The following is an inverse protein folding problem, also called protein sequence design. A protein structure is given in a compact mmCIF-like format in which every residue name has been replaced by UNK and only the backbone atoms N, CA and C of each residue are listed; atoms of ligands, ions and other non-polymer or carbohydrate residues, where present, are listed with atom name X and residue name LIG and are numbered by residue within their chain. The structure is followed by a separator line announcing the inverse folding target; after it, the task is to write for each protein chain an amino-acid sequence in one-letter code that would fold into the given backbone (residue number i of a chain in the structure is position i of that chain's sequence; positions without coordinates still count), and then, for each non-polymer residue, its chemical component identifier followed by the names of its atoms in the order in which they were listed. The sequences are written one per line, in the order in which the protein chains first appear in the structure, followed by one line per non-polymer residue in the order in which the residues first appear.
data_IF_107159880535
#
_entry.id   IF_107159880535
#
_cell.length_a   1.000
_cell.length_b   1.000
_cell.length_c   1.000
_cell.angle_alpha   90.00
_cell.angle_beta   90.00
_cell.angle_gamma   90.00
#
_symmetry.space_group_name_H-M   'P 1'
#
loop_
_entity.id
_entity.type
_entity.pdbx_description
1 polymer ?
#
# COMPACT_ATOMS: atom_id res chain seq x y z
N UNK A 1 12.22 -3.80 -20.33
CA UNK A 1 12.49 -4.46 -19.17
C UNK A 1 13.05 -3.54 -18.30
N UNK A 2 12.22 -2.80 -17.34
CA UNK A 2 13.29 -1.91 -16.84
C UNK A 2 13.37 -2.04 -15.45
N UNK A 3 14.41 -2.38 -14.77
CA UNK A 3 14.80 -2.90 -14.07
C UNK A 3 14.03 -2.03 -12.81
N UNK A 4 13.29 -3.06 -11.71
CA UNK A 4 12.69 -2.94 -10.52
C UNK A 4 13.45 -2.30 -9.44
N UNK A 5 13.36 -1.06 -9.71
CA UNK A 5 14.28 -0.51 -8.51
C UNK A 5 14.14 -0.84 -7.43
N UNK A 6 15.28 -0.96 -6.98
CA UNK A 6 15.50 -1.95 -5.37
C UNK A 6 15.33 -0.91 -4.52
N UNK A 7 14.30 -0.43 -3.64
CA UNK A 7 14.08 0.38 -2.01
C UNK A 7 15.20 0.17 -1.70
N UNK A 8 16.10 1.06 -1.21
CA UNK A 8 17.05 0.77 0.09
C UNK A 8 16.42 0.92 1.17
N UNK A 9 16.98 0.70 2.19
CA UNK A 9 16.71 0.46 3.81
C UNK A 9 16.32 1.77 4.19
N UNK A 10 16.93 2.80 4.05
CA UNK A 10 16.77 4.42 3.86
C UNK A 10 15.91 4.98 3.42
N UNK A 11 15.35 4.61 2.37
CA UNK A 11 14.32 4.61 1.39
C UNK A 11 13.23 4.48 2.17
N UNK A 12 13.03 3.11 2.57
CA UNK A 12 11.81 2.15 2.62
C UNK A 12 11.79 3.05 4.40
N UNK A 13 12.28 3.34 5.48
CA UNK A 13 12.61 4.05 6.53
C UNK A 13 11.53 5.38 6.00
N UNK A 14 12.23 6.03 5.02
CA UNK A 14 11.18 7.26 4.79
C UNK A 14 10.24 7.20 4.60
N UNK A 15 9.59 6.39 3.85
CA UNK A 15 8.62 6.33 3.70
C UNK A 15 7.94 6.03 4.88
N UNK A 16 8.11 5.05 5.65
CA UNK A 16 7.12 4.44 6.92
C UNK A 16 7.02 5.68 8.16
N UNK A 17 8.32 6.47 7.89
CA UNK A 17 8.25 8.14 8.76
C UNK A 17 7.10 8.87 8.06
N UNK A 18 6.72 9.14 7.17
CA UNK A 18 5.77 9.54 6.29
C UNK A 18 4.54 9.08 6.44
N UNK A 19 4.49 7.82 6.12
CA UNK A 19 3.05 7.12 6.31
C UNK A 19 2.45 6.44 7.20
N UNK A 20 3.30 6.23 8.21
CA UNK A 20 2.53 5.43 9.20
C UNK A 20 1.81 6.36 10.83
N UNK A 21 2.10 7.40 10.76
CA UNK A 21 1.85 8.64 11.35
C UNK A 21 0.19 9.11 10.89
N UNK A 22 0.11 9.28 9.74
CA UNK A 22 -0.83 9.61 9.33
C UNK A 22 -2.12 8.34 9.18
N UNK A 23 -1.47 7.24 8.95
CA UNK A 23 -2.54 6.19 9.20
C UNK A 23 -2.84 5.85 10.78
N UNK A 24 -1.99 5.86 11.65
CA UNK A 24 -2.08 5.66 13.02
C UNK A 24 -3.57 6.77 13.56
N UNK A 25 -3.17 8.05 12.79
CA UNK A 25 -4.69 9.07 12.96
C UNK A 25 -5.66 9.05 12.33
N UNK A 26 -5.63 8.38 11.24
CA UNK A 26 -6.42 8.29 10.37
C UNK A 26 -7.21 6.26 10.85
N UNK A 27 -6.71 5.72 11.26
CA UNK A 27 -6.91 4.18 11.24
C UNK A 27 -6.36 3.65 12.53
N UNK A 28 -6.28 4.14 13.47
CA UNK A 28 -5.75 3.82 14.89
C UNK A 28 -6.63 2.17 15.02
N UNK A 29 -7.82 2.45 14.96
CA UNK A 29 -8.58 0.80 15.58
C UNK A 29 -9.04 0.26 14.52
N UNK A 30 -8.45 0.08 13.35
CA UNK A 30 -8.41 -0.59 11.79
C UNK A 30 -7.53 -1.17 11.94
N UNK A 31 -8.16 -2.98 11.48
CA UNK A 31 -6.97 -4.17 11.23
C UNK A 31 -6.58 -4.16 9.76
N UNK A 32 -5.53 -3.30 10.28
CA UNK A 32 -4.29 -2.94 8.96
C UNK A 32 -3.14 -3.82 8.86
N UNK A 33 -2.65 -4.56 7.92
CA UNK A 33 -1.21 -5.13 8.18
C UNK A 33 -0.39 -4.36 7.18
N UNK A 34 0.71 -4.73 7.45
CA UNK A 34 2.05 -4.30 6.34
C UNK A 34 2.59 -5.77 5.73
N UNK A 35 2.50 -5.82 4.59
CA UNK A 35 2.69 -7.54 3.57
C UNK A 35 3.99 -7.14 2.51
N UNK A 36 3.96 -8.66 1.84
CA UNK A 36 4.71 -8.08 1.13
C UNK A 36 6.27 -8.12 1.48
N UNK A 37 7.23 -7.80 0.28
CA UNK A 37 8.61 -7.78 0.71
C UNK A 37 9.43 -6.85 1.59
N UNK A 38 8.56 -5.26 1.64
CA UNK A 38 8.51 -4.53 2.70
C UNK A 38 8.58 -5.21 4.26
N UNK A 39 7.15 -6.08 4.24
CA UNK A 39 7.21 -6.37 5.22
C UNK A 39 8.08 -8.05 5.82
N UNK A 40 8.50 -8.15 4.74
CA UNK A 40 9.36 -9.27 4.85
C UNK A 40 10.94 -8.87 5.60
N UNK A 41 11.51 -7.56 4.64
CA UNK A 41 12.59 -6.74 5.04
C UNK A 41 12.62 -6.53 6.70
N UNK A 42 11.10 -5.71 7.38
CA UNK A 42 11.26 -5.53 8.28
C UNK A 42 11.66 -6.52 9.77
N UNK A 43 11.60 -7.75 9.50
CA UNK A 43 11.96 -8.97 9.85
C UNK A 43 13.13 -9.26 9.55
N UNK A 44 13.97 -9.10 9.05
CA UNK A 44 15.64 -9.07 8.53
C UNK A 44 15.28 -9.98 7.53
N UNK A 45 14.26 -10.26 7.00
CA UNK A 45 14.77 -11.29 5.25
C UNK A 45 15.71 -10.35 4.45
N UNK A 46 16.29 -10.85 3.43
CA UNK A 46 17.19 -10.08 2.88
C UNK A 46 16.66 -10.37 1.00
N UNK A 47 15.51 -9.92 1.13
CA UNK A 47 14.38 -9.54 0.29
C UNK A 47 15.07 -8.21 -1.33
N UNK A 48 14.58 -8.26 -2.00
CA UNK A 48 14.59 -6.92 -2.75
C UNK A 48 12.91 -6.40 -2.70
N UNK A 49 13.22 -5.43 -2.10
CA UNK A 49 12.07 -3.95 -2.20
C UNK A 49 12.06 -3.90 -3.13
N UNK A 50 10.39 -3.55 -3.61
CA UNK A 50 10.17 -2.99 -5.11
C UNK A 50 9.01 -2.30 -4.31
N UNK A 51 8.47 -1.79 -3.97
CA UNK A 51 6.70 -1.20 -3.04
C UNK A 51 6.70 -1.69 -1.53
N UNK A 52 5.65 -0.97 -1.33
CA UNK A 52 4.90 -0.59 0.58
C UNK A 52 3.31 -1.66 -0.03
N UNK A 53 3.15 -2.55 0.72
CA UNK A 53 2.10 -3.32 1.09
C UNK A 53 0.95 -3.31 1.84
N UNK A 54 0.17 -2.59 1.93
CA UNK A 54 -0.91 -2.95 3.26
C UNK A 54 -2.02 -3.27 2.78
N UNK A 55 -2.31 -4.05 3.45
CA UNK A 55 -3.52 -5.09 3.43
C UNK A 55 -4.91 -4.98 4.30
N UNK A 56 -5.66 -4.59 3.95
CA UNK A 56 -7.01 -3.98 5.11
C UNK A 56 -8.06 -4.91 4.80
N UNK A 57 -8.46 -4.96 5.83
CA UNK A 57 -9.57 -5.85 5.83
C UNK A 57 -11.12 -5.32 5.05
N UNK A 58 -11.45 -4.09 5.16
CA UNK A 58 -12.50 -3.62 4.42
C UNK A 58 -12.28 -2.30 3.60
N UNK A 59 -13.56 -2.24 2.51
CA UNK A 59 -13.09 -1.48 1.40
C UNK A 59 -12.70 0.14 2.09
N UNK A 60 -13.98 0.47 2.82
CA UNK A 60 -14.01 1.79 4.03
C UNK A 60 -12.16 2.02 4.51
N UNK A 61 -11.62 0.91 4.81
CA UNK A 61 -10.24 1.51 5.44
C UNK A 61 -9.18 1.18 4.11
N UNK A 62 -9.79 1.60 2.73
CA UNK A 62 -8.65 1.82 1.73
C UNK A 62 -9.26 2.85 1.38
N UNK A 63 -10.44 3.39 1.14
CA UNK A 63 -10.82 5.04 1.26
C UNK A 63 -10.23 5.58 2.42
N UNK A 64 -10.32 5.41 3.55
CA UNK A 64 -9.78 6.38 4.76
C UNK A 64 -8.01 6.40 4.67
N UNK A 65 -7.78 5.22 4.16
CA UNK A 65 -5.84 5.38 3.79
C UNK A 65 -5.76 6.47 2.58
N UNK A 66 -6.46 6.44 1.68
CA UNK A 66 -6.23 7.22 0.15
C UNK A 66 -6.48 8.49 0.67
N UNK A 67 -7.55 9.04 2.03
CA UNK A 67 -7.91 10.23 2.61
C UNK A 67 -6.76 10.59 3.32
N UNK A 68 -6.17 9.58 4.01
CA UNK A 68 -4.87 10.23 5.23
C UNK A 68 -3.66 10.54 3.93
N UNK A 69 -3.82 9.89 3.35
CA UNK A 69 -2.75 10.18 1.84
C UNK A 69 -2.62 10.70 0.77
N UNK A 70 -3.67 11.86 0.75
CA UNK A 70 -4.48 12.59 -0.10
C UNK A 70 -3.46 13.52 -0.37
N UNK A 71 -2.46 13.92 0.21
CA UNK A 71 -1.37 15.17 -0.23
C UNK A 71 -0.47 14.92 -0.34
N UNK A 72 -0.30 13.59 -0.88
CA UNK A 72 1.06 12.95 -1.71
C UNK A 72 0.19 12.56 -2.75
N UNK A 73 1.26 12.39 -4.08
CA UNK A 73 1.02 12.37 -5.70
C UNK A 73 0.42 11.27 -5.87
N UNK A 74 -1.03 11.00 -5.73
CA UNK A 74 -1.64 9.75 -5.92
C UNK A 74 -1.79 9.57 -7.62
N UNK A 75 -1.33 8.20 -7.78
CA UNK A 75 -0.91 7.42 -9.11
C UNK A 75 -2.22 6.65 -9.56
N UNK A 76 -2.73 6.17 -8.39
CA UNK A 76 -4.42 5.14 -8.52
C UNK A 76 -4.85 5.60 -7.41
N UNK A 77 -6.22 6.15 -7.35
CA UNK A 77 -7.19 6.28 -6.99
C UNK A 77 -8.29 4.84 -6.42
N UNK A 78 -8.68 4.58 -5.01
CA UNK A 78 -9.84 3.98 -5.15
C UNK A 78 -10.96 4.13 -5.63
N UNK A 79 -11.65 3.18 -6.99
CA UNK A 79 -13.01 2.85 -7.75
C UNK A 79 -13.32 1.82 -7.95
N UNK A 80 -14.75 2.33 -7.79
CA UNK A 80 -15.89 0.80 -7.56
C UNK A 80 -15.75 0.11 -9.34
N UNK A 81 -15.11 0.91 -10.48
CA UNK A 81 -15.30 0.41 -11.61
C UNK A 81 -13.53 -0.21 -12.10
N UNK A 82 -12.94 0.06 -11.10
CA UNK A 82 -11.68 -0.85 -11.53
C UNK A 82 -11.91 -2.54 -10.59
N UNK A 83 -13.26 -2.67 -10.79
CA UNK A 83 -13.21 -4.13 -10.47
C UNK A 83 -12.79 -4.52 -11.92
N UNK A 84 -11.88 -5.21 -11.89
CA UNK A 84 -11.72 -6.44 -13.38
C UNK A 84 -12.47 -7.74 -13.39
N UNK A 85 -13.25 -7.82 -14.43
CA UNK A 85 -13.90 -9.40 -14.18
C UNK A 85 -13.06 -10.36 -14.28
N UNK A 86 -12.81 -11.47 -14.21
CA UNK A 86 -12.22 -12.67 -14.26
C UNK A 86 -11.62 -12.97 -15.80
N UNK A 87 -11.01 -13.11 -16.50
CA UNK A 87 -9.85 -14.26 -15.41
C UNK A 87 -8.28 -13.73 -16.06
N UNK A 88 -7.75 -12.42 -14.79
CA UNK A 88 -6.74 -12.83 -14.34
C UNK A 88 -6.77 -11.98 -12.78
N UNK A 89 -6.94 -12.72 -11.93
CA UNK A 89 -6.33 -11.93 -10.38
C UNK A 89 -7.11 -10.91 -9.81
N UNK A 90 -8.19 -11.18 -9.39
CA UNK A 90 -8.64 -11.10 -8.19
C UNK A 90 -9.19 -9.76 -7.99
N UNK A 91 -10.57 -9.29 -8.05
CA UNK A 91 -11.22 -8.11 -7.83
C UNK A 91 -11.45 -7.79 -6.69
N UNK A 92 -9.92 -6.90 -6.16
CA UNK A 92 -9.78 -6.56 -4.82
C UNK A 92 -10.13 -5.12 -5.16
N UNK A 93 -10.58 -3.88 -4.52
CA UNK A 93 -10.84 -3.05 -4.14
C UNK A 93 -9.18 -1.72 -3.49
N UNK A 94 -8.68 -1.44 -4.40
CA UNK A 94 -7.15 -0.76 -4.06
C UNK A 94 -6.77 0.20 -4.78
N UNK A 95 -6.08 1.39 -3.60
CA UNK A 95 -5.45 2.80 -3.80
C UNK A 95 -3.94 2.42 -4.46
N UNK A 96 -2.89 3.27 -4.91
CA UNK A 96 -1.55 3.83 -5.00
C UNK A 96 -1.11 4.84 -4.98
N UNK A 97 -0.20 5.22 -3.93
CA UNK A 97 0.87 6.87 -3.83
C UNK A 97 2.36 6.39 -4.27
N UNK A 98 2.96 7.42 -4.59
CA UNK A 98 3.65 7.60 -4.95
C UNK A 98 4.63 8.84 -3.90
N UNK A 99 5.18 8.26 -2.67
CA UNK A 99 5.64 8.66 -1.40
C UNK A 99 7.58 8.59 -1.47
N UNK A 100 8.11 10.17 -2.88
CA UNK A 100 9.11 9.81 -2.41
C UNK A 100 10.24 8.70 -3.50
N UNK A 101 9.33 8.37 -4.44
CA UNK A 101 9.64 7.86 -5.60
C UNK A 101 9.82 6.25 -5.02
N UNK A 102 8.77 6.06 -4.20
CA UNK A 102 8.54 5.11 -3.22
C UNK A 102 6.76 4.73 -4.08
N UNK A 103 6.37 3.19 -4.23
CA UNK A 103 4.56 3.29 -4.44
C UNK A 103 4.64 2.67 -3.42
N UNK A 104 3.44 3.38 -2.75
CA UNK A 104 3.30 2.62 -1.59
C UNK A 104 1.10 2.27 -2.15
N UNK A 105 0.81 1.21 -1.58
CA UNK A 105 -0.65 0.68 -1.93
C UNK A 105 -1.32 -0.27 -0.41
N UNK A 106 -2.26 0.26 -0.64
CA UNK A 106 -3.46 -0.40 -0.11
C UNK A 106 -4.55 -1.09 -0.46
N UNK A 107 -4.46 -2.65 -0.38
CA UNK A 107 -5.73 -3.46 -1.20
C UNK A 107 -6.71 -4.48 -0.06
N UNK A 108 -7.55 -3.89 -0.09
CA UNK A 108 -9.00 -4.32 0.44
C UNK A 108 -9.44 -5.85 0.09
N UNK A 109 -8.80 -6.50 1.25
CA UNK A 109 -9.62 -8.05 1.30
C UNK A 109 -10.95 -8.21 0.77
N UNK A 110 -11.28 -8.44 -0.27
CA UNK A 110 -12.20 -8.31 -0.91
C UNK A 110 -13.34 -10.06 -0.47
N UNK A 111 -13.78 -9.86 0.67
CA UNK A 111 -14.73 -11.68 -0.03
C UNK A 111 -15.82 -10.83 -0.40
N UNK A 112 -16.83 -11.18 -1.50
CA UNK A 112 -18.23 -10.59 -1.26
C UNK A 112 -18.78 -11.57 -0.67
#
# INVERSE_FOLDING_TARGET
MDSQGHIDRSALRGVFLKVLPRLQTSLAESDYRLVGTAAAALYGCRLPVADVDFLMRDRKHVDAFADALSEFHCLIKPRFDLWSPPPQEAGQYWCRYDIGGVSVEARGRCRI
#
